data_IF_619667429886
#
_entry.id   IF_619667429886
#
_cell.length_a   1.000
_cell.length_b   1.000
_cell.length_c   1.000
_cell.angle_alpha   90.00
_cell.angle_beta   90.00
_cell.angle_gamma   90.00
#
_symmetry.space_group_name_H-M   'P 1'
#
loop_
_entity.id
_entity.type
_entity.pdbx_description
1 polymer ?
#
# COMPACT_ATOMS: atom_id res chain seq x y z
N UNK A 1 -7.26 4.59 -15.84
CA UNK A 1 -5.92 4.38 -15.10
C UNK A 1 -6.31 4.21 -13.77
N UNK A 2 -6.12 2.73 -13.17
CA UNK A 2 -6.65 2.34 -11.62
C UNK A 2 -5.44 2.48 -10.31
N UNK A 3 -5.55 3.26 -9.66
CA UNK A 3 -4.52 3.26 -8.49
C UNK A 3 -5.34 2.50 -6.96
N UNK A 4 -4.98 1.64 -6.60
CA UNK A 4 -5.38 0.85 -5.55
C UNK A 4 -4.43 1.09 -3.97
N UNK A 5 -4.73 1.67 -3.10
CA UNK A 5 -4.13 1.85 -1.77
C UNK A 5 -4.61 0.62 -1.00
N UNK A 6 -3.91 -0.20 -0.27
CA UNK A 6 -4.83 -1.43 0.55
C UNK A 6 -3.75 -1.34 1.58
N UNK A 7 -4.66 -0.86 2.21
CA UNK A 7 -4.34 -0.47 4.27
C UNK A 7 -4.92 -1.44 4.73
N UNK A 8 -3.83 -3.04 5.13
CA UNK A 8 -4.56 -3.81 6.04
C UNK A 8 -3.34 -4.87 5.99
N UNK A 9 -3.26 -5.34 7.23
CA UNK A 9 -2.13 -6.55 7.84
C UNK A 9 -2.51 -7.28 6.82
N UNK A 10 -1.02 -7.99 6.86
CA UNK A 10 -0.51 -9.06 5.72
C UNK A 10 -0.79 -8.89 4.35
N UNK A 11 -1.04 -7.39 3.67
CA UNK A 11 -1.99 -6.77 2.77
C UNK A 11 -0.68 -7.18 1.18
N UNK A 12 0.57 -7.01 1.34
CA UNK A 12 1.64 -7.61 0.63
C UNK A 12 1.48 -8.84 -0.37
N UNK A 13 0.66 -9.87 0.47
CA UNK A 13 1.69 -11.00 0.22
C UNK A 13 1.20 -11.69 -1.32
N UNK A 14 -0.11 -10.70 -1.34
CA UNK A 14 -0.59 -11.05 -3.11
C UNK A 14 0.16 -9.70 -4.20
N UNK A 15 0.95 -9.04 -3.57
CA UNK A 15 1.41 -8.19 -4.45
C UNK A 15 3.41 -8.57 -4.80
N UNK A 16 3.66 -8.80 -3.94
CA UNK A 16 4.89 -9.37 -4.18
C UNK A 16 5.10 -10.86 -4.30
N UNK A 17 4.25 -10.98 -5.22
CA UNK A 17 4.71 -13.00 -5.50
C UNK A 17 5.21 -13.80 -4.23
N UNK A 18 4.98 -13.03 -2.91
CA UNK A 18 5.70 -13.97 -1.87
C UNK A 18 4.97 -15.39 -1.32
N UNK A 19 3.62 -15.54 -1.85
CA UNK A 19 3.27 -16.95 -1.98
C UNK A 19 3.72 -18.07 -3.23
N UNK A 20 5.06 -18.20 -2.77
CA UNK A 20 5.33 -19.17 -3.74
C UNK A 20 5.76 -20.83 -2.76
N UNK A 21 4.48 -21.33 -2.89
CA UNK A 21 4.35 -22.73 -2.13
C UNK A 21 5.95 -23.61 -1.96
N UNK A 22 6.39 -23.19 -0.93
CA UNK A 22 7.41 -23.93 -0.53
C UNK A 22 8.20 -23.99 1.30
N UNK A 23 7.03 -23.24 1.68
CA UNK A 23 7.00 -23.23 3.27
C UNK A 23 5.97 -23.23 3.82
N UNK A 24 4.81 -23.63 3.77
CA UNK A 24 3.53 -23.71 3.94
C UNK A 24 3.54 -24.83 5.36
N UNK A 25 3.97 -24.83 6.53
CA UNK A 25 3.97 -26.13 7.68
C UNK A 25 3.52 -25.12 8.77
N UNK A 26 2.02 -26.05 8.62
CA UNK A 26 1.36 -25.87 9.91
C UNK A 26 0.21 -24.45 10.12
N UNK A 27 -0.91 -24.10 9.37
CA UNK A 27 -2.31 -23.93 10.48
C UNK A 27 -3.35 -24.04 9.12
N UNK A 28 -4.00 -25.55 9.33
CA UNK A 28 -5.40 -25.60 8.89
C UNK A 28 -6.26 -24.41 8.74
N UNK A 29 -5.92 -23.83 7.17
CA UNK A 29 -7.06 -22.97 6.80
C UNK A 29 -7.80 -23.52 5.65
N UNK A 30 -8.85 -24.32 5.47
CA UNK A 30 -9.29 -25.01 4.64
C UNK A 30 -10.20 -24.01 4.10
N UNK A 31 -10.32 -22.97 3.52
CA UNK A 31 -10.79 -22.03 2.74
C UNK A 31 -10.50 -20.99 1.50
N UNK A 32 -9.02 -21.86 1.47
CA UNK A 32 -8.28 -21.33 -0.23
C UNK A 32 -7.96 -22.03 -0.81
N UNK A 33 -8.52 -23.74 -0.94
CA UNK A 33 -8.24 -24.77 -1.50
C UNK A 33 -8.71 -24.44 -3.06
N UNK A 34 -8.76 -23.44 -3.53
CA UNK A 34 -9.02 -23.42 -5.19
C UNK A 34 -8.75 -21.76 -5.70
N UNK A 35 -8.89 -20.57 -4.84
CA UNK A 35 -8.88 -19.36 -5.00
C UNK A 35 -7.33 -18.95 -5.25
N UNK A 36 -6.35 -19.31 -4.35
CA UNK A 36 -5.05 -18.64 -5.02
C UNK A 36 -4.43 -18.94 -6.34
N UNK A 37 -5.46 -19.64 -6.61
CA UNK A 37 -4.44 -19.84 -8.13
C UNK A 37 -4.50 -18.39 -9.12
N UNK A 38 -4.62 -17.50 -8.75
CA UNK A 38 -4.43 -15.90 -9.64
C UNK A 38 -5.17 -14.83 -9.14
N UNK A 39 -3.44 -14.14 -8.86
CA UNK A 39 -3.99 -12.94 -8.79
C UNK A 39 -3.54 -12.49 -10.22
N UNK A 40 -4.23 -13.18 -11.20
CA UNK A 40 -3.79 -12.81 -13.04
C UNK A 40 -4.08 -11.48 -13.27
N UNK A 41 -4.58 -11.03 -12.51
CA UNK A 41 -5.01 -9.13 -13.15
C UNK A 41 -4.62 -8.18 -12.35
N UNK A 42 -3.26 -7.82 -11.56
CA UNK A 42 -2.44 -7.07 -11.60
C UNK A 42 -1.91 -6.58 -11.99
N UNK A 43 -1.25 -7.62 -13.53
CA UNK A 43 -0.34 -7.45 -14.85
C UNK A 43 -1.29 -6.31 -15.72
N UNK A 44 -2.13 -5.92 -15.09
CA UNK A 44 -2.87 -4.93 -16.47
C UNK A 44 -2.39 -3.73 -16.47
N UNK A 45 -2.25 -3.59 -17.97
CA UNK A 45 -1.64 -1.78 -18.05
C UNK A 45 -2.55 -0.72 -17.64
N UNK A 46 -1.44 -0.11 -17.00
CA UNK A 46 -2.09 1.52 -16.25
C UNK A 46 -3.25 0.93 -15.01
N UNK A 47 -2.43 -0.02 -14.10
CA UNK A 47 -3.33 -0.36 -12.93
C UNK A 47 -1.74 -0.47 -12.02
N UNK A 48 -1.89 0.20 -10.93
CA UNK A 48 -0.76 0.61 -9.63
C UNK A 48 -1.60 0.06 -8.38
N UNK A 49 -1.04 -0.63 -7.52
CA UNK A 49 -1.22 -0.82 -6.32
C UNK A 49 -0.34 -0.87 -5.54
N UNK A 50 -0.48 -0.06 -4.23
CA UNK A 50 0.30 0.24 -3.21
C UNK A 50 -0.22 -0.54 -1.89
N UNK A 51 0.51 -1.58 -1.55
CA UNK A 51 -0.17 -1.94 -0.16
C UNK A 51 0.81 -1.75 1.26
N UNK A 52 0.16 -2.16 2.21
CA UNK A 52 0.80 -1.11 3.60
C UNK A 52 1.58 -2.54 4.11
N UNK A 53 1.66 -3.34 3.77
CA UNK A 53 3.68 -3.79 4.34
C UNK A 53 3.38 -5.37 3.30
N UNK A 54 4.15 -6.40 3.38
CA UNK A 54 4.77 -7.78 2.86
C UNK A 54 3.33 -8.38 3.54
N UNK A 55 3.41 -9.90 3.17
CA UNK A 55 2.80 -10.68 3.45
C UNK A 55 2.83 -11.33 5.08
N UNK A 56 4.32 -11.39 5.36
CA UNK A 56 4.28 -11.38 6.74
C UNK A 56 4.25 -10.43 7.99
N UNK A 57 4.30 -9.04 6.94
CA UNK A 57 4.47 -7.70 8.18
C UNK A 57 2.98 -7.18 8.46
N UNK A 58 2.67 -7.03 9.52
CA UNK A 58 1.60 -6.23 10.55
C UNK A 58 1.68 -4.93 9.97
N UNK A 59 0.53 -4.61 9.51
CA UNK A 59 -0.26 -3.31 9.80
C UNK A 59 -0.26 -1.90 10.83
N UNK A 60 0.18 -1.08 11.45
CA UNK A 60 -0.18 -0.18 12.46
C UNK A 60 -0.72 0.89 12.51
N UNK A 61 -1.57 1.31 13.22
CA UNK A 61 -1.96 2.32 13.86
C UNK A 61 -1.28 3.25 14.62
N UNK A 62 -1.57 4.37 14.27
CA UNK A 62 -0.85 5.37 15.42
C UNK A 62 -1.16 5.39 16.42
N UNK A 63 -0.26 5.35 17.78
CA UNK A 63 -0.46 5.39 19.35
C UNK A 63 -1.83 5.72 19.46
N UNK A 64 -2.33 6.59 19.28
CA UNK A 64 -3.33 7.87 19.44
C UNK A 64 -4.54 7.08 19.01
N UNK A 65 -4.45 5.97 18.24
CA UNK A 65 -5.49 4.97 17.41
C UNK A 65 -6.25 5.95 17.36
N UNK A 66 -5.99 6.94 16.00
CA UNK A 66 -6.87 7.68 15.39
C UNK A 66 -7.07 7.09 13.71
N UNK A 67 -5.97 6.88 13.68
CA UNK A 67 -5.57 6.38 11.73
C UNK A 67 -3.86 5.55 11.91
N UNK A 68 -4.17 4.86 10.83
CA UNK A 68 -3.20 3.67 10.26
C UNK A 68 -2.00 4.59 9.95
N UNK A 69 -0.74 4.22 10.52
CA UNK A 69 0.52 4.78 10.39
C UNK A 69 0.54 5.10 8.55
N UNK A 70 0.16 4.08 7.64
CA UNK A 70 0.06 4.28 6.24
C UNK A 70 -0.67 5.26 5.59
N UNK A 71 -1.91 5.71 6.26
CA UNK A 71 -2.43 6.78 5.97
C UNK A 71 -1.87 7.61 6.16
N UNK A 72 -1.55 7.74 7.57
CA UNK A 72 -1.65 9.48 8.13
C UNK A 72 -0.07 9.87 7.53
N UNK A 73 0.55 9.34 6.84
CA UNK A 73 1.69 9.64 5.98
C UNK A 73 1.51 9.94 4.85
N UNK A 74 0.80 9.36 4.01
CA UNK A 74 0.19 9.90 2.61
C UNK A 74 -0.87 10.92 3.17
N UNK A 75 -1.69 11.70 4.32
CA UNK A 75 -2.48 13.07 4.46
C UNK A 75 -1.35 13.65 4.15
N UNK A 76 -0.05 13.37 5.36
CA UNK A 76 0.60 14.18 5.63
C UNK A 76 1.13 15.12 4.27
N UNK A 77 1.74 13.77 3.58
CA UNK A 77 2.56 14.10 2.26
C UNK A 77 1.75 15.17 1.29
N UNK A 78 0.12 14.82 1.31
CA UNK A 78 -1.00 15.20 0.64
C UNK A 78 -0.98 16.85 1.18
N UNK A 79 -0.57 17.36 1.88
CA UNK A 79 -1.06 18.09 2.56
C UNK A 79 -0.01 19.40 2.67
N UNK A 80 1.25 18.91 2.07
CA UNK A 80 2.35 19.56 1.91
C UNK A 80 2.77 19.88 0.33
N UNK A 81 1.59 18.87 -0.39
CA UNK A 81 1.89 18.98 -2.02
C UNK A 81 0.22 19.01 -2.73
N UNK A 82 0.08 19.74 -3.28
CA UNK A 82 -1.03 20.10 -4.20
C UNK A 82 -1.33 18.88 -4.95
N UNK A 83 -0.31 18.42 -5.46
CA UNK A 83 0.05 17.32 -6.75
C UNK A 83 1.02 16.38 -6.27
N UNK A 84 0.55 15.06 -6.50
CA UNK A 84 1.62 13.83 -5.85
C UNK A 84 1.36 12.95 -6.99
N UNK A 85 2.40 12.49 -7.61
CA UNK A 85 2.66 11.49 -8.54
C UNK A 85 3.32 10.05 -7.95
N UNK A 86 2.17 8.98 -8.02
CA UNK A 86 2.00 7.63 -7.36
C UNK A 86 3.06 7.23 -7.08
N UNK A 87 4.74 7.24 -8.02
CA UNK A 87 5.41 6.91 -7.92
C UNK A 87 6.10 7.64 -6.73
N UNK A 88 6.04 8.60 -6.56
CA UNK A 88 7.15 9.67 -5.58
C UNK A 88 6.23 9.51 -4.62
N UNK A 89 4.61 9.03 -3.97
CA UNK A 89 3.99 8.64 -3.06
C UNK A 89 4.38 7.58 -2.76
N UNK A 90 4.86 6.09 -3.07
CA UNK A 90 5.51 5.42 -2.57
C UNK A 90 6.81 5.54 -2.37
N UNK A 91 7.90 6.57 -2.99
CA UNK A 91 9.03 6.33 -2.49
C UNK A 91 9.38 7.23 -1.25
N UNK A 92 7.99 8.05 -1.00
CA UNK A 92 8.19 8.80 0.69
C UNK A 92 7.66 7.36 1.47
N UNK A 93 6.73 6.67 1.21
CA UNK A 93 5.86 6.22 1.97
C UNK A 93 7.14 4.71 2.47
N UNK A 94 7.64 4.11 1.72
CA UNK A 94 8.52 3.05 1.49
C UNK A 94 9.65 3.50 2.49
N UNK A 95 10.01 5.03 3.09
CA UNK A 95 10.71 5.66 3.57
C UNK A 95 10.46 6.15 5.44
N UNK A 96 9.20 6.43 4.97
CA UNK A 96 8.59 7.26 6.29
C UNK A 96 7.77 6.40 7.12
N UNK A 97 7.09 5.18 6.79
CA UNK A 97 6.40 4.80 6.82
C UNK A 97 7.30 3.59 8.11
N UNK A 98 8.06 2.99 7.55
CA UNK A 98 9.46 2.37 8.78
C UNK A 98 10.34 2.91 9.86
N UNK A 99 10.05 4.31 9.19
CA UNK A 99 10.91 5.27 10.06
C UNK A 99 9.91 5.85 11.08
N UNK A 100 8.54 5.92 10.95
CA UNK A 100 7.54 5.98 12.22
C UNK A 100 7.09 4.66 12.70
N UNK A 101 6.94 3.73 11.95
CA UNK A 101 7.44 2.54 13.44
C UNK A 101 8.33 2.60 14.32
N UNK A 102 9.64 2.14 13.51
CA UNK A 102 10.44 2.25 14.44
C UNK A 102 10.76 3.63 15.50
N UNK A 103 10.27 4.49 15.67
CA UNK A 103 10.43 5.28 16.39
C UNK A 103 9.47 5.58 17.40
N UNK A 104 8.13 5.32 17.23
CA UNK A 104 7.20 5.25 17.85
C UNK A 104 6.67 4.01 18.30
N UNK A 105 6.47 2.39 17.86
CA UNK A 105 6.22 1.64 18.32
C UNK A 105 7.15 0.58 18.66
N UNK A 106 7.92 0.83 19.79
CA UNK A 106 8.98 0.18 20.50
C UNK A 106 8.72 -1.50 20.49
N UNK A 107 9.92 -2.36 20.15
CA UNK A 107 9.77 -3.95 19.77
C UNK A 107 9.00 -4.02 18.39
N UNK A 108 8.03 -3.50 17.40
CA UNK A 108 7.68 -3.89 16.64
C UNK A 108 8.51 -4.27 15.02
N UNK A 109 8.74 -5.35 14.49
CA UNK A 109 9.23 -5.27 13.30
C UNK A 109 8.78 -3.63 11.96
N UNK A 110 9.90 -3.72 11.46
CA UNK A 110 9.32 -2.79 10.53
C UNK A 110 8.17 -2.89 9.02
N UNK A 111 7.25 -2.07 9.10
CA UNK A 111 6.25 -1.90 8.50
C UNK A 111 6.72 -1.57 6.93
N UNK A 112 6.71 -2.54 5.81
CA UNK A 112 7.61 -2.18 4.37
C UNK A 112 6.56 -1.90 3.72
N UNK A 113 6.01 -0.88 2.98
CA UNK A 113 4.88 -0.33 2.19
C UNK A 113 5.51 -1.33 0.56
N UNK A 114 4.55 -1.86 0.02
CA UNK A 114 4.73 -2.64 -1.30
C UNK A 114 4.07 -1.95 -2.27
N UNK A 115 4.92 -2.14 -3.43
CA UNK A 115 4.12 -1.47 -4.42
C UNK A 115 4.73 -2.58 -5.92
N UNK A 116 3.26 -2.75 -6.96
CA UNK A 116 2.62 -3.82 -7.72
C UNK A 116 2.17 -2.74 -9.21
N UNK A 117 2.32 -3.27 -10.29
CA UNK A 117 2.27 -3.08 -11.16
C UNK A 117 2.55 -2.20 -12.34
N UNK A 118 2.14 -1.66 -13.33
CA UNK A 118 3.06 -0.16 -14.26
C UNK A 118 1.61 0.35 -14.84
N UNK A 119 2.49 1.61 -14.91
CA UNK A 119 1.81 2.91 -15.10
C UNK A 119 2.48 3.20 -17.00
N UNK A 120 1.69 3.13 -18.03
CA UNK A 120 2.18 4.12 -19.04
C UNK A 120 2.52 5.40 -19.09
N UNK A 121 1.80 6.31 -18.31
CA UNK A 121 2.69 7.64 -17.95
C UNK A 121 2.50 8.04 -16.80
N UNK A 122 2.49 8.51 -16.05
CA UNK A 122 2.60 9.45 -14.69
C UNK A 122 1.11 9.48 -14.42
N UNK A 123 0.74 8.83 -12.95
CA UNK A 123 -0.39 9.21 -12.57
C UNK A 123 -0.47 10.18 -11.03
N UNK A 124 -1.45 10.97 -11.11
CA UNK A 124 -1.28 12.18 -10.19
C UNK A 124 -2.70 11.77 -9.28
N UNK A 125 -2.76 11.99 -7.61
CA UNK A 125 -3.00 12.70 -6.99
C UNK A 125 -3.29 13.66 -6.93
N UNK A 126 -4.82 14.02 -7.00
CA UNK A 126 -4.86 16.11 -6.50
C UNK A 126 -5.98 15.93 -5.64
N UNK A 127 -6.09 16.76 -4.17
CA UNK A 127 -6.78 16.96 -3.73
C UNK A 127 -8.30 17.06 -4.16
N UNK A 128 -9.21 16.74 -3.73
CA UNK A 128 -10.65 16.86 -4.35
C UNK A 128 -10.96 18.36 -4.14
N UNK A 129 -10.83 19.35 -3.45
CA UNK A 129 -10.66 20.61 -3.37
C UNK A 129 -10.32 21.43 -4.57
N UNK A 130 -9.23 20.93 -4.97
CA UNK A 130 -8.65 21.55 -6.51
C UNK A 130 -9.40 20.57 -7.71
N UNK A 131 -9.87 19.59 -7.32
CA UNK A 131 -10.51 19.21 -8.63
C UNK A 131 -12.23 19.14 -9.11
N UNK A 132 -12.34 19.88 -8.13
CA UNK A 132 -13.70 20.66 -8.33
C UNK A 132 -13.62 22.10 -9.46
N UNK A 133 -12.63 22.74 -9.60
CA UNK A 133 -12.11 23.54 -10.47
C UNK A 133 -11.62 23.01 -11.86
N UNK A 134 -11.50 21.79 -12.01
CA UNK A 134 -11.01 20.99 -13.61
C UNK A 134 -11.73 20.22 -14.00
N UNK A 135 -13.38 19.96 -13.48
CA UNK A 135 -14.76 19.57 -14.02
C UNK A 135 -15.52 20.38 -14.51
N UNK A 136 -15.56 21.70 -14.70
CA UNK A 136 -16.32 22.90 -15.07
C UNK A 136 -15.76 23.43 -16.12
N UNK A 137 -14.45 22.93 -16.79
CA UNK A 137 -14.00 23.78 -18.48
C UNK A 137 -13.72 22.68 -19.28
#
# INVERSE_FOLDING_TARGET
>A
RIFILLDACYSGGHSAREKSIETAKSADFQILDDEVVRAKDLGQKDLVLIASGGSGQLSFERPDGSISVMTAELIALMQRKNRLDVAETFQHLVTSVPQYVKLNIPGAEPQIPVYSGSLQAPLFLIPATDAAARFND
#
